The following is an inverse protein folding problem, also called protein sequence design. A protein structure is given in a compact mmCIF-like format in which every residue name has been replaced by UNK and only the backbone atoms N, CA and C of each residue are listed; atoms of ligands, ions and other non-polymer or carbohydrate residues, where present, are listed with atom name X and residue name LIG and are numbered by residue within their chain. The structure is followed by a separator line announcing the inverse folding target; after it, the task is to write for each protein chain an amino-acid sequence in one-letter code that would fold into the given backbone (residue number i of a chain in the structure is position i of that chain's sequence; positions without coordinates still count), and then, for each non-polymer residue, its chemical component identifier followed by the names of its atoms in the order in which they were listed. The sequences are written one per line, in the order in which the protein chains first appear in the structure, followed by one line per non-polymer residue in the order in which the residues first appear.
data_IF_321596879533
#
_entry.id   IF_321596879533
#
_cell.length_a   1.000
_cell.length_b   1.000
_cell.length_c   1.000
_cell.angle_alpha   90.00
_cell.angle_beta   90.00
_cell.angle_gamma   90.00
#
_symmetry.space_group_name_H-M   'P 1'
#
loop_
_entity.id
_entity.type
_entity.pdbx_description
1 polymer ?
#
# COMPACT_ATOMS: atom_id res chain seq x y z
N UNK A 1 -29.32 -51.92 -37.15
CA UNK A 1 -28.26 -50.57 -36.86
C UNK A 1 -29.58 -48.94 -36.51
N UNK A 2 -29.22 -48.16 -35.56
CA UNK A 2 -29.33 -47.06 -35.46
C UNK A 2 -30.23 -46.81 -34.34
N UNK A 3 -29.19 -46.28 -32.74
CA UNK A 3 -28.40 -45.10 -33.01
C UNK A 3 -29.50 -44.55 -31.65
N UNK A 4 -29.17 -44.59 -30.79
CA UNK A 4 -29.76 -43.71 -29.59
C UNK A 4 -28.37 -43.23 -29.24
N UNK A 5 -28.78 -41.63 -29.56
CA UNK A 5 -27.65 -40.88 -29.09
C UNK A 5 -27.52 -40.30 -27.62
N UNK A 6 -26.28 -40.20 -27.44
CA UNK A 6 -25.95 -39.92 -25.93
C UNK A 6 -25.96 -38.61 -26.30
N UNK A 7 -27.19 -37.50 -25.27
CA UNK A 7 -27.48 -36.32 -24.88
C UNK A 7 -26.07 -36.25 -23.86
N UNK A 8 -24.85 -35.27 -24.36
CA UNK A 8 -23.67 -34.82 -23.54
C UNK A 8 -24.12 -33.91 -22.70
N UNK A 9 -24.68 -33.58 -21.79
CA UNK A 9 -24.85 -32.41 -21.35
C UNK A 9 -23.21 -31.48 -20.69
N UNK A 10 -23.11 -30.43 -21.61
CA UNK A 10 -21.90 -29.94 -21.45
C UNK A 10 -22.67 -28.70 -20.41
N UNK A 11 -22.21 -29.01 -19.12
CA UNK A 11 -21.98 -27.82 -17.78
C UNK A 11 -21.05 -26.96 -17.80
N UNK A 12 -21.22 -25.98 -19.19
CA UNK A 12 -20.59 -24.49 -18.80
C UNK A 12 -20.54 -24.09 -17.66
N UNK A 13 -19.60 -23.90 -16.91
CA UNK A 13 -19.08 -23.22 -15.56
C UNK A 13 -18.31 -22.11 -15.88
N UNK A 14 -19.13 -21.18 -16.42
CA UNK A 14 -19.19 -19.69 -16.30
C UNK A 14 -18.34 -19.12 -14.94
N UNK A 15 -16.97 -19.60 -14.57
CA UNK A 15 -16.11 -18.78 -13.62
C UNK A 15 -16.26 -16.81 -13.87
N UNK A 16 -16.96 -16.35 -13.07
CA UNK A 16 -17.48 -15.22 -13.10
C UNK A 16 -15.97 -14.99 -12.18
N UNK A 17 -15.13 -14.31 -12.48
CA UNK A 17 -14.05 -14.16 -11.62
C UNK A 17 -14.24 -12.20 -11.29
N UNK A 18 -14.88 -12.43 -10.11
CA UNK A 18 -14.84 -11.41 -9.24
C UNK A 18 -13.24 -10.34 -9.25
N UNK A 19 -13.34 -9.60 -10.75
CA UNK A 19 -11.96 -9.12 -10.30
C UNK A 19 -12.46 -7.78 -9.20
N UNK A 20 -12.80 -7.74 -8.36
CA UNK A 20 -12.25 -6.58 -7.24
C UNK A 20 -11.18 -5.39 -7.81
N UNK A 21 -11.79 -4.38 -9.08
CA UNK A 21 -11.15 -3.76 -9.54
C UNK A 21 -11.10 -2.44 -8.18
N UNK A 22 -10.21 -2.63 -7.76
CA UNK A 22 -9.79 -1.37 -6.49
C UNK A 22 -9.84 -0.57 -7.22
N UNK A 23 -10.71 0.81 -7.37
CA UNK A 23 -10.87 2.07 -7.94
C UNK A 23 -9.52 2.60 -6.44
N UNK A 24 -8.52 3.02 -7.76
CA UNK A 24 -7.66 3.84 -6.95
C UNK A 24 -8.31 5.13 -6.34
N UNK A 25 -8.85 5.54 -5.70
CA UNK A 25 -8.68 6.64 -5.23
C UNK A 25 -7.54 7.77 -5.43
N UNK A 26 -7.83 8.36 -6.80
CA UNK A 26 -6.59 9.26 -6.73
C UNK A 26 -6.55 10.24 -5.13
N UNK A 27 -5.47 9.85 -4.56
CA UNK A 27 -5.46 11.18 -3.33
C UNK A 27 -4.74 12.61 -4.08
N UNK A 28 -5.07 13.72 -3.89
CA UNK A 28 -5.04 15.12 -4.47
C UNK A 28 -4.21 15.73 -3.14
N UNK A 29 -2.91 16.06 -3.00
CA UNK A 29 -2.33 17.05 -2.17
C UNK A 29 -3.51 18.31 -1.33
N UNK A 30 -3.66 17.91 -0.62
CA UNK A 30 -4.34 19.45 0.13
C UNK A 30 -3.88 20.76 -0.15
N UNK A 31 -2.17 20.50 0.52
CA UNK A 31 -1.37 21.78 0.53
C UNK A 31 0.12 21.42 -0.24
N UNK A 32 1.04 22.18 -0.43
CA UNK A 32 2.17 21.71 -0.95
C UNK A 32 3.57 21.90 0.38
N UNK A 33 3.07 21.39 1.71
CA UNK A 33 3.88 21.44 3.02
C UNK A 33 4.44 19.76 2.98
N UNK A 34 5.68 19.85 3.92
CA UNK A 34 6.47 18.85 3.59
C UNK A 34 5.50 17.29 4.20
N UNK A 35 4.75 17.77 5.01
CA UNK A 35 4.20 16.40 5.74
C UNK A 35 2.79 15.86 4.42
N UNK A 36 2.36 16.79 3.86
CA UNK A 36 1.35 16.53 2.32
C UNK A 36 2.05 15.76 1.34
N UNK A 37 3.65 16.09 1.24
CA UNK A 37 4.46 15.77 0.21
C UNK A 37 4.78 13.97 0.76
N UNK A 38 5.41 13.97 2.26
CA UNK A 38 5.36 12.59 2.55
C UNK A 38 4.34 11.96 2.66
N UNK A 39 3.15 12.18 3.30
CA UNK A 39 2.27 11.41 3.17
C UNK A 39 1.55 10.46 1.36
N UNK A 40 2.14 11.99 0.46
CA UNK A 40 1.26 11.49 -0.41
C UNK A 40 2.30 10.83 -0.79
N UNK A 41 3.75 10.63 -0.89
CA UNK A 41 4.82 9.49 -1.17
C UNK A 41 4.58 8.16 -0.64
N UNK A 42 3.41 7.94 0.56
CA UNK A 42 3.53 7.05 1.63
C UNK A 42 2.11 6.15 0.80
N UNK A 43 1.16 6.96 0.68
CA UNK A 43 0.55 6.42 -0.36
C UNK A 43 0.19 6.20 -1.76
N UNK A 44 1.55 6.40 -2.47
CA UNK A 44 1.85 6.04 -4.07
C UNK A 44 2.72 4.61 -3.92
N UNK A 45 2.58 3.91 -2.96
CA UNK A 45 3.38 2.55 -3.01
C UNK A 45 4.29 2.10 -3.51
N UNK A 46 5.48 3.57 -3.60
CA UNK A 46 6.62 2.89 -4.17
C UNK A 46 7.80 3.75 -3.23
N UNK A 47 8.29 2.72 -2.23
CA UNK A 47 9.24 3.18 -1.44
C UNK A 47 10.47 4.01 -1.37
N UNK A 48 10.64 3.77 -2.78
CA UNK A 48 11.54 5.05 -3.51
C UNK A 48 11.32 6.49 -3.61
N UNK A 49 9.82 6.34 -3.28
CA UNK A 49 9.58 7.77 -3.18
C UNK A 49 9.28 8.66 -1.72
N UNK A 50 8.88 7.36 -1.14
CA UNK A 50 9.03 7.68 0.47
C UNK A 50 10.17 8.16 0.56
N UNK A 51 11.34 7.49 0.32
CA UNK A 51 12.98 7.42 0.96
C UNK A 51 13.68 8.58 0.07
N UNK A 52 12.80 9.80 -1.11
CA UNK A 52 13.23 10.29 -1.91
C UNK A 52 12.36 11.87 -1.31
N UNK A 53 11.40 11.98 -0.74
CA UNK A 53 10.73 13.00 0.01
C UNK A 53 11.82 12.91 0.99
N UNK A 54 11.31 12.08 1.50
CA UNK A 54 12.03 12.05 3.31
C UNK A 54 13.66 12.64 3.20
N UNK A 55 14.35 12.32 2.02
CA UNK A 55 15.64 12.93 1.79
C UNK A 55 16.26 14.05 1.48
N UNK A 56 15.61 14.29 0.79
CA UNK A 56 14.75 15.95 0.20
C UNK A 56 14.78 16.71 1.39
N UNK A 57 14.06 16.44 2.25
CA UNK A 57 13.51 16.89 3.74
C UNK A 57 14.25 17.00 4.86
N UNK A 58 15.45 16.64 3.93
CA UNK A 58 16.62 15.84 5.49
C UNK A 58 15.89 14.77 6.83
N UNK A 59 14.62 14.13 6.67
CA UNK A 59 14.08 13.43 7.64
C UNK A 59 14.86 12.10 7.62
N UNK A 60 15.17 11.87 9.20
CA UNK A 60 15.31 10.33 9.24
C UNK A 60 13.90 9.53 9.15
N UNK A 61 13.76 8.53 8.70
CA UNK A 61 12.29 7.40 7.99
C UNK A 61 11.44 6.89 9.29
N UNK A 62 12.44 6.82 10.79
CA UNK A 62 11.74 6.19 11.86
C UNK A 62 11.36 7.18 12.99
N UNK A 63 12.41 8.45 12.46
CA UNK A 63 12.00 9.64 13.35
C UNK A 63 10.21 9.87 12.79
N UNK A 64 10.54 10.39 11.61
CA UNK A 64 8.99 10.85 10.30
C UNK A 64 8.10 9.60 10.96
N UNK A 65 8.40 8.22 10.81
CA UNK A 65 7.03 7.26 11.11
C UNK A 65 6.80 7.87 12.39
N UNK A 66 7.23 8.10 13.28
CA UNK A 66 7.04 8.57 14.82
C UNK A 66 5.88 10.04 14.99
N UNK A 67 6.93 10.54 13.96
CA UNK A 67 6.16 12.61 14.56
C UNK A 67 5.29 12.63 13.62
N UNK A 68 5.27 12.41 12.08
CA UNK A 68 4.52 12.59 10.69
C UNK A 68 3.37 12.19 10.67
N UNK A 69 2.22 12.52 11.06
CA UNK A 69 1.20 11.87 11.13
C UNK A 69 -0.03 12.42 9.21
N UNK A 70 -0.31 11.33 8.97
CA UNK A 70 -1.39 11.75 8.15
C UNK A 70 -2.65 11.68 8.27
N UNK A 71 -3.35 12.70 7.78
CA UNK A 71 -5.22 12.51 8.25
C UNK A 71 -5.42 11.61 9.78
N UNK A 72 -4.37 12.58 10.46
CA UNK A 72 -4.47 11.34 12.44
C UNK A 72 -3.35 10.50 12.41
N UNK A 73 -3.08 9.75 11.24
CA UNK A 73 -2.54 8.15 11.27
C UNK A 73 -0.74 8.32 11.21
N UNK A 74 -0.35 7.31 11.56
CA UNK A 74 1.24 6.75 11.35
C UNK A 74 0.92 6.98 10.03
N UNK A 75 2.64 6.90 9.75
CA UNK A 75 3.26 6.64 8.17
C UNK A 75 2.67 5.08 7.12
N UNK A 76 2.96 4.25 8.66
CA UNK A 76 2.79 2.78 8.36
C UNK A 76 1.51 2.46 8.19
N UNK A 77 0.06 3.20 9.31
CA UNK A 77 -1.00 2.10 9.51
C UNK A 77 -1.82 3.37 8.00
N UNK A 78 -1.25 4.70 7.56
CA UNK A 78 -1.70 5.58 6.57
C UNK A 78 -1.10 4.46 5.18
N UNK A 79 -0.17 4.05 5.27
CA UNK A 79 0.31 3.08 3.59
C UNK A 79 -0.65 2.02 3.54
N UNK A 80 -1.34 1.07 4.65
CA UNK A 80 -1.93 0.53 5.04
C UNK A 80 -3.72 0.35 4.76
N UNK A 81 -4.12 1.69 5.52
CA UNK A 81 -5.24 2.26 5.16
C UNK A 81 -5.29 2.48 3.13
N UNK A 82 -4.23 2.75 2.59
CA UNK A 82 -4.11 3.41 1.11
C UNK A 82 -3.79 1.87 0.54
N UNK A 83 -3.59 0.79 0.77
CA UNK A 83 -2.57 -0.31 0.00
C UNK A 83 -1.63 -0.11 -0.27
N UNK A 84 -1.09 0.92 0.49
CA UNK A 84 0.38 0.78 -0.04
C UNK A 84 1.21 -0.11 0.75
N UNK A 85 1.28 -1.38 0.45
CA UNK A 85 1.75 -2.80 0.99
C UNK A 85 3.44 -2.55 0.86
N UNK A 86 3.97 -2.33 -0.47
CA UNK A 86 5.35 -2.10 -0.43
C UNK A 86 6.21 -0.99 0.23
N UNK A 87 4.87 -0.30 0.90
CA UNK A 87 5.85 1.35 1.49
C UNK A 87 5.95 1.03 2.88
N UNK A 88 4.23 0.66 3.45
CA UNK A 88 4.45 0.23 5.01
C UNK A 88 4.91 -0.99 4.95
N UNK A 89 5.41 -2.11 4.58
CA UNK A 89 6.59 -2.99 5.36
C UNK A 89 7.80 -2.77 4.82
N UNK A 90 8.10 -1.37 3.98
CA UNK A 90 9.69 -0.70 4.29
C UNK A 90 9.59 0.06 5.96
N UNK A 91 8.55 0.41 6.02
CA UNK A 91 8.24 1.61 7.38
C UNK A 91 8.17 0.64 8.58
N UNK A 92 7.48 -0.23 8.11
CA UNK A 92 7.47 -1.81 9.53
C UNK A 92 9.18 -2.08 9.86
N UNK A 93 9.52 -2.46 8.50
CA UNK A 93 11.11 -3.24 9.17
C UNK A 93 12.02 -1.89 9.16
N UNK A 94 11.93 -0.56 9.43
CA UNK A 94 12.85 0.18 9.92
C UNK A 94 12.38 0.21 11.42
N UNK A 95 11.39 0.23 11.66
CA UNK A 95 10.80 0.46 13.16
C UNK A 95 11.41 -0.69 14.14
N UNK A 96 11.47 -2.09 13.11
CA UNK A 96 11.53 -3.28 14.15
C UNK A 96 13.64 -3.09 13.91
N UNK A 97 14.08 -2.84 13.20
CA UNK A 97 15.26 -2.23 13.25
C UNK A 97 15.69 -1.68 14.71
N UNK A 98 14.92 -0.51 14.64
CA UNK A 98 15.49 0.60 15.59
C UNK A 98 15.22 -0.16 16.95
N UNK A 99 13.78 -0.20 17.15
CA UNK A 99 13.70 -1.21 18.41
C UNK A 99 14.68 -2.28 19.08
N UNK A 100 15.15 -3.03 18.27
CA UNK A 100 16.30 -4.33 17.94
C UNK A 100 17.27 -3.65 18.66
N UNK A 101 17.83 -2.43 18.30
CA UNK A 101 18.97 -1.65 18.43
C UNK A 101 18.55 -0.70 19.86
N UNK A 102 18.12 -0.74 20.04
CA UNK A 102 17.54 0.06 21.39
C UNK A 102 17.12 -0.58 22.49
N UNK A 103 17.50 -1.96 22.28
CA UNK A 103 17.60 -3.01 23.81
C UNK A 103 18.33 -3.53 24.01
N UNK A 104 19.79 -3.11 22.99
CA UNK A 104 20.91 -3.32 23.58
C UNK A 104 21.55 -2.59 24.28
#
# INVERSE_FOLDING_TARGET
MNLLTTIIVANVITLSANVSAHQTQKLVAADNNITTEICMAVASNKPIKLITALRNNRLNITKANKSIHCNGMTLEAFGEKHHAVNTATQLQRYQIKTELYTSL
#
